data_IF_673545282060
#
_entry.id   IF_673545282060
#
_cell.length_a   1.000
_cell.length_b   1.000
_cell.length_c   1.000
_cell.angle_alpha   90.00
_cell.angle_beta   90.00
_cell.angle_gamma   90.00
#
_symmetry.space_group_name_H-M   'P 1'
#
loop_
_entity.id
_entity.type
_entity.pdbx_description
1 polymer ?
#
# COMPACT_ATOMS: atom_id res chain seq x y z
N UNK A 1 -21.36 -14.73 8.47
CA UNK A 1 -21.27 -14.15 9.74
C UNK A 1 -22.16 -15.05 10.92
N UNK A 2 -21.44 -15.56 11.73
CA UNK A 2 -22.16 -16.27 12.89
C UNK A 2 -22.83 -15.48 13.80
N UNK A 3 -24.26 -15.25 13.92
CA UNK A 3 -25.27 -14.65 15.21
C UNK A 3 -24.34 -14.97 16.56
N UNK A 4 -24.99 -13.78 17.35
CA UNK A 4 -24.78 -12.03 17.23
C UNK A 4 -24.13 -11.57 16.67
N UNK A 5 -24.84 -10.93 15.69
CA UNK A 5 -23.87 -9.83 15.15
C UNK A 5 -23.50 -8.79 16.23
N UNK A 6 -22.38 -8.28 16.06
CA UNK A 6 -22.01 -7.25 16.73
C UNK A 6 -22.88 -5.87 16.44
N UNK A 7 -23.34 -5.58 17.95
CA UNK A 7 -23.81 -4.04 17.96
C UNK A 7 -23.37 -3.05 18.90
N UNK A 8 -23.68 -1.91 18.07
CA UNK A 8 -23.14 -0.50 18.78
C UNK A 8 -23.65 -0.41 20.31
N UNK A 9 -22.60 0.08 20.84
CA UNK A 9 -22.77 0.13 22.77
C UNK A 9 -23.56 1.56 22.88
N UNK A 10 -23.12 2.32 21.89
CA UNK A 10 -23.96 3.39 22.48
C UNK A 10 -25.87 3.86 22.20
N UNK A 11 -25.96 2.55 21.35
CA UNK A 11 -27.25 2.94 20.63
C UNK A 11 -28.02 1.77 20.22
N UNK A 12 -27.39 0.38 20.33
CA UNK A 12 -27.79 -0.95 20.40
C UNK A 12 -28.25 -1.29 18.33
N UNK A 13 -28.15 -0.37 17.58
CA UNK A 13 -28.15 -0.53 16.48
C UNK A 13 -26.70 -1.93 15.69
N UNK A 14 -27.20 -2.27 14.87
CA UNK A 14 -26.33 -3.18 14.30
C UNK A 14 -24.73 -2.47 13.85
N UNK A 15 -23.30 -3.12 14.02
CA UNK A 15 -22.36 -2.46 13.52
C UNK A 15 -21.86 -2.83 12.29
N UNK A 16 -21.11 -2.25 11.87
CA UNK A 16 -20.65 -1.83 10.18
C UNK A 16 -19.38 -2.06 10.65
N UNK A 17 -18.68 -3.13 9.50
CA UNK A 17 -17.27 -2.45 9.31
C UNK A 17 -16.79 -1.05 9.07
N UNK A 18 -15.51 -0.75 9.29
CA UNK A 18 -15.15 0.76 9.18
C UNK A 18 -14.57 0.50 8.01
N UNK A 19 -15.07 -0.13 6.50
CA UNK A 19 -14.02 0.04 5.40
C UNK A 19 -14.48 1.99 4.64
N UNK A 20 -13.79 2.37 3.92
CA UNK A 20 -14.14 3.36 2.85
C UNK A 20 -14.60 2.98 1.87
N UNK A 21 -15.69 3.19 1.46
CA UNK A 21 -16.74 3.11 0.71
C UNK A 21 -16.88 4.60 -0.11
N UNK A 22 -17.21 4.33 -1.91
CA UNK A 22 -17.88 5.25 -2.12
C UNK A 22 -18.78 6.39 -1.38
N UNK A 23 -18.97 7.53 -1.45
CA UNK A 23 -20.35 8.45 -1.23
C UNK A 23 -19.96 7.46 0.81
N UNK A 24 -19.53 7.12 1.30
CA UNK A 24 -19.55 6.50 2.66
C UNK A 24 -19.37 8.28 3.53
N UNK A 25 -20.37 8.72 4.10
CA UNK A 25 -20.38 9.89 4.95
C UNK A 25 -20.01 9.07 6.82
N UNK A 26 -20.30 7.74 6.62
CA UNK A 26 -19.83 7.73 8.24
C UNK A 26 -19.42 7.07 8.44
N UNK A 27 -18.24 7.14 7.23
CA UNK A 27 -16.88 6.00 7.36
C UNK A 27 -15.70 7.05 8.71
N UNK A 28 -15.25 6.33 9.54
CA UNK A 28 -14.61 7.01 10.47
C UNK A 28 -12.71 6.81 10.05
N UNK A 29 -12.68 8.21 9.39
CA UNK A 29 -11.12 8.56 8.91
C UNK A 29 -10.11 8.48 10.38
N UNK A 30 -10.52 8.71 11.29
CA UNK A 30 -9.63 9.19 12.22
C UNK A 30 -8.15 8.94 12.44
N UNK A 31 -8.68 6.76 12.36
CA UNK A 31 -7.14 5.79 12.39
C UNK A 31 -6.15 6.27 11.27
N UNK A 32 -6.85 6.12 10.27
CA UNK A 32 -6.12 6.31 8.58
C UNK A 32 -5.68 7.83 8.59
N UNK A 33 -5.72 8.73 9.14
CA UNK A 33 -5.67 9.98 8.93
C UNK A 33 -4.44 10.29 10.50
N UNK A 34 -4.25 9.62 11.18
CA UNK A 34 -3.06 9.62 12.21
C UNK A 34 -2.23 8.76 11.22
N UNK A 35 -2.35 7.88 10.53
CA UNK A 35 -1.44 6.53 9.87
C UNK A 35 -0.89 7.59 8.66
N UNK A 36 -1.77 8.07 7.77
CA UNK A 36 -1.31 9.32 7.51
C UNK A 36 -0.34 10.01 7.25
N UNK A 37 -0.44 11.13 8.55
CA UNK A 37 -0.12 12.34 9.14
C UNK A 37 2.30 11.38 9.77
N UNK A 38 1.88 10.16 10.08
CA UNK A 38 2.64 9.26 10.54
C UNK A 38 3.63 8.87 8.87
N UNK A 39 3.22 8.45 8.49
CA UNK A 39 3.42 8.34 7.06
C UNK A 39 4.63 9.39 6.06
N UNK A 40 3.78 10.25 6.01
CA UNK A 40 4.54 11.99 6.08
C UNK A 40 5.33 12.48 6.59
N UNK A 41 5.57 12.40 7.75
CA UNK A 41 6.38 12.65 8.41
C UNK A 41 7.55 12.02 8.33
N UNK A 42 7.45 10.61 7.97
CA UNK A 42 8.66 9.40 7.91
C UNK A 42 9.00 9.77 6.55
N UNK A 43 8.37 10.05 5.25
CA UNK A 43 8.70 10.31 4.00
C UNK A 43 9.75 11.50 4.01
N UNK A 44 8.91 12.39 4.84
CA UNK A 44 9.88 13.97 5.16
C UNK A 44 11.50 14.17 5.57
N UNK A 45 11.34 12.85 6.38
CA UNK A 45 12.20 12.46 7.56
C UNK A 45 13.39 12.00 6.81
N UNK A 46 13.38 11.23 5.23
CA UNK A 46 14.34 10.57 5.27
C UNK A 46 15.45 11.14 3.65
N UNK A 47 15.40 12.52 3.98
CA UNK A 47 16.71 13.18 3.80
C UNK A 47 17.16 12.61 2.93
N UNK A 48 16.88 12.64 1.57
CA UNK A 48 18.58 12.00 0.50
C UNK A 48 18.55 10.55 0.60
N UNK A 49 18.05 9.63 1.29
CA UNK A 49 18.64 8.15 1.28
C UNK A 49 18.46 7.71 -0.18
N UNK A 50 18.39 6.73 -0.09
CA UNK A 50 18.55 5.80 -1.36
C UNK A 50 17.29 4.44 -0.88
N UNK A 51 15.95 5.45 -1.33
CA UNK A 51 14.66 4.91 -1.16
C UNK A 51 14.23 3.84 -2.64
N UNK A 52 13.95 2.73 -2.09
CA UNK A 52 12.82 1.75 -2.76
C UNK A 52 11.93 1.60 -2.40
N UNK A 53 10.58 1.77 -3.34
CA UNK A 53 9.13 1.25 -3.26
C UNK A 53 9.10 0.30 -3.96
N UNK A 54 8.29 -0.77 -3.03
CA UNK A 54 7.78 -2.03 -3.48
C UNK A 54 6.60 -2.38 -3.29
N UNK A 55 5.89 -2.15 -4.21
CA UNK A 55 4.48 -2.01 -4.79
C UNK A 55 3.53 -3.94 -5.06
N UNK A 56 2.90 -4.03 -4.39
CA UNK A 56 2.21 -5.61 -4.85
C UNK A 56 0.73 -5.49 -4.99
N UNK A 57 0.65 -5.85 -6.46
CA UNK A 57 -0.86 -6.29 -6.57
C UNK A 57 -1.93 -5.37 -6.81
N UNK A 58 -1.55 -3.67 -6.75
CA UNK A 58 -2.01 -2.43 -6.95
C UNK A 58 -2.29 -2.64 -8.43
N UNK A 59 -3.85 -2.69 -8.79
CA UNK A 59 -4.58 -2.73 -10.16
C UNK A 59 -4.89 -1.41 -10.75
N UNK A 60 -5.41 -1.17 -11.86
CA UNK A 60 -5.75 0.19 -12.39
C UNK A 60 -7.18 0.34 -11.88
N UNK A 61 -7.89 -0.41 -11.88
CA UNK A 61 -9.13 0.15 -10.99
C UNK A 61 -9.15 0.87 -10.28
N UNK A 62 -9.01 0.90 -9.44
CA UNK A 62 -8.50 2.25 -8.35
C UNK A 62 -7.30 2.37 -7.80
N UNK A 63 -6.12 3.44 -8.98
CA UNK A 63 -5.08 3.21 -8.92
C UNK A 63 -4.62 4.09 -7.76
N UNK A 64 -4.83 4.21 -6.68
CA UNK A 64 -4.51 5.20 -5.44
C UNK A 64 -2.90 4.71 -5.05
N UNK A 65 -2.83 3.48 -4.61
CA UNK A 65 -1.58 2.88 -4.47
C UNK A 65 -0.92 3.10 -5.67
N UNK A 66 -0.99 2.67 -6.94
CA UNK A 66 -0.21 3.20 -8.27
C UNK A 66 0.10 4.75 -8.47
N UNK A 67 -0.34 5.93 -8.02
CA UNK A 67 -0.32 7.36 -8.01
C UNK A 67 1.15 7.39 -7.05
N UNK A 68 0.34 6.67 -5.67
CA UNK A 68 1.46 7.41 -4.49
C UNK A 68 2.18 6.48 -4.59
N UNK A 69 2.52 5.23 -5.09
CA UNK A 69 4.12 5.34 -5.38
C UNK A 69 5.01 5.72 -6.22
N UNK A 70 3.98 5.88 -7.54
CA UNK A 70 4.76 6.73 -8.30
C UNK A 70 5.17 7.96 -8.59
N UNK A 71 4.41 9.09 -7.48
CA UNK A 71 4.89 10.47 -7.03
C UNK A 71 5.83 10.03 -5.85
N UNK A 72 5.69 9.49 -4.83
CA UNK A 72 6.91 9.34 -4.07
C UNK A 72 8.05 9.09 -4.52
N UNK A 73 7.95 7.73 -5.35
CA UNK A 73 9.55 7.53 -5.90
C UNK A 73 10.06 8.79 -6.80
N UNK A 74 9.04 9.62 -7.72
CA UNK A 74 9.36 10.95 -8.50
C UNK A 74 9.49 11.82 -7.19
N UNK A 75 8.91 12.07 -6.25
CA UNK A 75 9.93 13.49 -5.56
C UNK A 75 10.89 13.02 -4.43
N UNK A 76 11.02 12.23 -4.03
CA UNK A 76 12.28 11.47 -3.35
C UNK A 76 13.00 10.90 -3.97
N UNK A 77 13.48 10.83 -5.48
CA UNK A 77 14.36 10.08 -6.89
C UNK A 77 14.73 8.53 -6.00
N UNK A 78 13.45 7.70 -5.38
CA UNK A 78 13.64 6.38 -5.44
C UNK A 78 13.04 6.07 -6.59
N UNK A 79 13.62 4.56 -6.84
CA UNK A 79 13.20 3.24 -7.83
C UNK A 79 11.65 2.44 -6.99
N UNK A 80 11.14 2.57 -7.78
CA UNK A 80 9.89 1.95 -7.42
C UNK A 80 10.30 0.56 -8.46
N UNK A 81 9.43 -0.49 -7.61
CA UNK A 81 9.29 -2.29 -7.83
C UNK A 81 7.91 -1.91 -7.70
N UNK A 82 7.37 -2.86 -9.28
CA UNK A 82 6.18 -3.04 -9.11
C UNK A 82 5.95 -4.53 -9.38
N UNK A 83 5.02 -5.37 -8.73
CA UNK A 83 4.96 -7.07 -8.49
C UNK A 83 3.60 -7.53 -8.82
N UNK A 84 3.39 -7.28 -10.29
CA UNK A 84 1.90 -7.42 -9.92
C UNK A 84 1.70 -8.65 -11.59
N UNK A 85 0.80 -9.91 -11.38
CA UNK A 85 1.16 -10.52 -12.59
C UNK A 85 0.61 -10.07 -13.62
N UNK A 86 -0.71 -9.55 -13.68
CA UNK A 86 -1.21 -9.35 -14.54
C UNK A 86 -0.94 -7.81 -15.49
N UNK A 87 -0.85 -6.77 -14.40
CA UNK A 87 -0.48 -5.60 -14.81
C UNK A 87 0.62 -4.88 -14.41
N UNK A 88 1.83 -5.35 -14.98
CA UNK A 88 3.37 -4.86 -13.97
C UNK A 88 4.28 -3.57 -14.53
N UNK A 89 3.22 -3.32 -15.75
CA UNK A 89 3.75 -1.90 -16.25
C UNK A 89 4.15 -0.71 -15.71
N UNK A 90 5.37 -0.17 -15.71
CA UNK A 90 5.94 1.04 -14.90
C UNK A 90 6.12 2.38 -15.69
N UNK A 91 6.00 3.04 -14.91
CA UNK A 91 7.15 4.71 -15.40
C UNK A 91 8.15 4.28 -15.86
N UNK A 92 9.09 4.88 -16.96
CA UNK A 92 10.78 4.57 -17.40
C UNK A 92 11.46 4.63 -16.43
N UNK A 93 12.59 3.95 -16.55
CA UNK A 93 13.82 3.55 -15.48
C UNK A 93 13.12 3.27 -14.39
N UNK A 94 12.11 2.31 -14.12
CA UNK A 94 11.47 1.77 -12.72
C UNK A 94 11.23 0.33 -13.29
N UNK A 95 10.95 -0.70 -12.07
CA UNK A 95 11.58 -2.04 -12.45
C UNK A 95 9.88 -2.53 -12.06
N UNK A 96 9.33 -3.71 -13.30
CA UNK A 96 7.92 -3.80 -13.41
C UNK A 96 8.09 -5.48 -13.34
N UNK A 97 7.47 -6.52 -12.31
CA UNK A 97 7.41 -7.64 -12.05
C UNK A 97 6.17 -8.30 -12.74
N UNK A 98 6.04 -9.01 -13.66
CA UNK A 98 5.07 -9.70 -13.96
C UNK A 98 4.88 -10.78 -13.35
N UNK A 99 4.95 -11.41 -11.77
CA UNK A 99 4.63 -12.28 -11.01
C UNK A 99 3.97 -12.21 -9.35
N UNK A 100 3.18 -13.38 -9.34
CA UNK A 100 2.85 -13.18 -7.70
C UNK A 100 3.49 -12.39 -6.76
N UNK A 101 3.13 -11.48 -5.76
CA UNK A 101 3.67 -10.62 -4.72
C UNK A 101 4.33 -12.06 -3.88
N UNK A 102 3.90 -12.82 -3.66
CA UNK A 102 4.32 -13.74 -2.60
C UNK A 102 6.19 -14.27 -3.09
N UNK A 103 5.59 -14.87 -4.47
CA UNK A 103 6.99 -15.48 -5.03
C UNK A 103 8.15 -14.49 -5.29
N UNK A 104 7.71 -13.41 -5.94
CA UNK A 104 8.78 -11.82 -6.01
C UNK A 104 9.43 -11.82 -4.27
N UNK A 105 9.02 -11.59 -3.23
CA UNK A 105 9.27 -11.67 -2.34
C UNK A 105 10.13 -12.51 -1.64
N UNK A 106 9.54 -14.00 -1.58
CA UNK A 106 10.50 -15.51 -1.48
C UNK A 106 11.69 -14.69 -1.89
N UNK A 107 11.88 -14.83 -3.57
CA UNK A 107 13.39 -14.64 -4.30
C UNK A 107 13.95 -13.72 -3.36
N UNK A 108 13.48 -12.37 -3.04
CA UNK A 108 14.25 -11.14 -2.68
C UNK A 108 14.50 -11.68 -1.39
N UNK A 109 14.30 -12.47 -0.79
CA UNK A 109 14.61 -12.49 1.03
C UNK A 109 15.74 -13.41 0.69
N UNK A 110 15.23 -14.76 -0.38
CA UNK A 110 16.76 -15.64 -0.20
C UNK A 110 17.72 -15.67 -0.70
N UNK A 111 17.58 -14.43 -1.53
CA UNK A 111 18.90 -13.72 -2.11
C UNK A 111 19.04 -12.76 -1.01
N UNK A 112 18.68 -11.89 -0.61
CA UNK A 112 19.22 -10.81 0.84
C UNK A 112 19.98 -12.00 1.66
N UNK A 113 19.23 -13.55 2.10
CA UNK A 113 20.05 -13.51 2.99
C UNK A 113 21.03 -14.32 2.70
N UNK A 114 21.03 -14.96 1.53
CA UNK A 114 22.39 -15.65 0.69
C UNK A 114 23.76 -14.68 0.79
N UNK A 115 23.26 -13.64 1.30
CA UNK A 115 24.69 -12.86 0.99
C UNK A 115 24.52 -12.13 -0.56
N UNK A 116 23.43 -11.46 -0.88
CA UNK A 116 23.51 -10.57 -1.42
C UNK A 116 24.70 -9.61 -1.54
N UNK A 117 25.28 -9.24 -2.45
CA UNK A 117 26.87 -9.26 -2.33
C UNK A 117 26.79 -7.28 -1.80
#
# INVERSE_FOLDING_TARGET
ASEPLPACPGCGSLARPNILMFGDLDWDGSRSAAQGDHLEAWLRSLGGARLVLVECGAGLAVPTIRRFSEQTARQLGGTLIRINPREPDVPPRQIGLATGALDALRALDARWSAGAP
#
